data_IF_582677964377
#
_entry.id   IF_582677964377
#
_cell.length_a   1.000
_cell.length_b   1.000
_cell.length_c   1.000
_cell.angle_alpha   90.00
_cell.angle_beta   90.00
_cell.angle_gamma   90.00
#
_symmetry.space_group_name_H-M   'P 1'
#
loop_
_entity.id
_entity.type
_entity.pdbx_description
1 polymer ?
#
# COMPACT_ATOMS: atom_id res chain seq x y z
N UNK A 1 7.71 -18.85 -6.97
CA UNK A 1 5.73 -18.02 -6.95
C UNK A 1 5.18 -18.59 -6.26
N UNK A 2 4.86 -19.85 -5.90
CA UNK A 2 4.02 -21.00 -4.60
C UNK A 2 4.41 -20.29 -3.68
N UNK A 3 5.54 -20.94 -3.06
CA UNK A 3 5.99 -21.18 -2.02
C UNK A 3 6.06 -19.38 -1.31
N UNK A 4 6.31 -18.75 -2.38
CA UNK A 4 6.01 -16.79 -2.12
C UNK A 4 4.52 -16.86 -1.48
N UNK A 5 3.75 -17.13 -2.18
CA UNK A 5 2.50 -17.24 -1.55
C UNK A 5 2.16 -17.68 -0.38
N UNK A 6 2.65 -18.78 0.07
CA UNK A 6 2.56 -19.58 1.10
C UNK A 6 2.84 -18.74 2.16
N UNK A 7 3.79 -17.82 2.03
CA UNK A 7 4.58 -16.83 3.14
C UNK A 7 3.98 -15.99 3.66
N UNK A 8 2.78 -15.46 2.61
CA UNK A 8 2.09 -13.97 3.13
C UNK A 8 0.48 -14.57 3.98
N UNK A 9 0.14 -13.72 4.52
CA UNK A 9 -1.22 -13.71 5.26
C UNK A 9 -1.70 -13.46 4.27
N UNK A 10 -2.93 -14.61 4.86
CA UNK A 10 -4.47 -14.84 3.80
C UNK A 10 -5.33 -15.70 4.68
N UNK A 11 -6.54 -15.26 4.61
CA UNK A 11 -7.95 -15.93 5.56
C UNK A 11 -7.23 -16.17 6.95
N UNK A 12 -7.45 -17.58 6.81
CA UNK A 12 -6.82 -18.49 8.56
C UNK A 12 -4.91 -18.61 8.56
N UNK A 13 -4.49 -18.24 7.23
CA UNK A 13 -3.38 -18.52 7.26
C UNK A 13 -2.48 -17.34 7.81
N UNK A 14 -1.68 -17.76 8.86
CA UNK A 14 -0.27 -16.68 9.30
C UNK A 14 0.51 -16.56 8.47
N UNK A 15 0.92 -15.54 8.37
CA UNK A 15 2.52 -15.47 7.30
C UNK A 15 2.57 -14.10 7.52
N UNK A 16 3.51 -13.42 6.17
CA UNK A 16 3.64 -12.03 6.51
C UNK A 16 2.94 -11.17 5.65
N UNK A 17 2.47 -10.48 6.39
CA UNK A 17 1.58 -9.22 5.84
C UNK A 17 2.42 -7.64 5.53
N UNK A 18 1.85 -7.37 4.15
CA UNK A 18 2.87 -6.30 3.34
C UNK A 18 2.05 -5.12 3.86
N UNK A 19 1.60 -5.06 5.34
CA UNK A 19 0.93 -3.58 5.30
C UNK A 19 1.64 -2.34 5.14
N UNK A 20 1.33 -1.20 4.44
CA UNK A 20 1.62 0.00 5.20
C UNK A 20 0.85 0.83 5.19
N UNK A 21 1.37 2.35 5.82
CA UNK A 21 0.06 2.91 6.52
C UNK A 21 -0.39 3.67 5.17
N UNK A 22 -1.97 3.11 4.98
CA UNK A 22 -2.58 3.91 3.68
C UNK A 22 -3.27 5.42 4.07
N UNK A 23 -3.14 6.04 5.21
CA UNK A 23 -3.25 7.78 5.60
C UNK A 23 -2.17 8.38 4.88
N UNK A 24 -0.81 7.69 5.52
CA UNK A 24 0.62 7.88 5.09
C UNK A 24 0.52 7.59 3.62
N UNK A 25 -0.08 6.92 3.19
CA UNK A 25 0.07 7.11 1.54
C UNK A 25 -0.97 7.94 0.65
N UNK A 26 -1.67 8.14 1.23
CA UNK A 26 -2.95 8.88 0.71
C UNK A 26 -2.38 10.36 0.94
N UNK A 27 -1.97 10.71 1.97
CA UNK A 27 -1.36 12.22 2.00
C UNK A 27 -0.43 11.78 0.49
N UNK A 28 0.51 11.37 0.94
CA UNK A 28 1.31 11.26 -0.74
C UNK A 28 0.46 11.32 -2.16
N UNK A 29 -0.60 10.84 -2.39
CA UNK A 29 -1.14 10.97 -3.28
C UNK A 29 -1.78 12.33 -3.26
N UNK A 30 -2.39 12.73 -1.78
CA UNK A 30 -3.02 14.07 -2.32
C UNK A 30 -1.69 15.13 -2.34
N UNK A 31 -0.50 15.19 -2.27
CA UNK A 31 0.67 15.66 -2.44
C UNK A 31 1.01 16.35 -3.79
N UNK A 32 0.82 14.69 -4.69
CA UNK A 32 0.69 14.91 -6.37
C UNK A 32 -0.74 15.33 -6.75
N UNK A 33 -1.47 15.82 -6.40
CA UNK A 33 -2.84 16.38 -6.75
C UNK A 33 -3.89 15.00 -7.20
N UNK A 34 -3.75 14.31 -6.92
CA UNK A 34 -4.86 12.82 -7.70
C UNK A 34 -5.77 12.69 -6.15
N UNK A 35 -5.39 12.84 -5.65
CA UNK A 35 -7.09 13.00 -4.24
C UNK A 35 -7.90 14.26 -4.27
N UNK A 36 -8.94 14.28 -4.77
CA UNK A 36 -9.92 15.20 -4.47
C UNK A 36 -10.99 14.78 -3.55
N UNK A 37 -11.39 15.91 -2.98
CA UNK A 37 -11.83 15.97 -1.65
C UNK A 37 -13.25 17.01 -1.88
N UNK A 38 -14.67 16.54 -1.12
CA UNK A 38 -15.63 17.29 -1.69
C UNK A 38 -16.85 17.01 -0.04
N UNK A 39 -17.78 17.45 -0.31
CA UNK A 39 -18.62 17.02 0.82
C UNK A 39 -19.94 16.89 0.45
N UNK A 40 -20.68 15.62 0.93
CA UNK A 40 -22.38 15.50 0.64
C UNK A 40 -22.70 16.16 2.28
N UNK A 41 -23.33 17.01 2.48
CA UNK A 41 -24.13 17.33 3.60
C UNK A 41 -22.46 17.62 4.65
N UNK A 42 -23.12 17.33 5.54
CA UNK A 42 -21.44 17.31 6.51
C UNK A 42 -20.54 16.41 6.53
N UNK A 43 -20.75 15.34 5.66
CA UNK A 43 -19.93 14.26 5.45
C UNK A 43 -18.52 14.41 4.22
N UNK A 44 -17.42 14.29 4.58
CA UNK A 44 -16.16 14.85 3.58
C UNK A 44 -15.78 13.56 3.00
N UNK A 45 -16.00 13.76 1.73
CA UNK A 45 -15.85 12.77 0.71
C UNK A 45 -14.06 12.53 -0.08
N UNK A 46 -13.62 11.64 0.18
CA UNK A 46 -12.14 11.91 -0.90
C UNK A 46 -12.53 10.74 -2.26
N UNK A 47 -12.09 11.08 -3.30
CA UNK A 47 -12.34 10.19 -4.06
C UNK A 47 -10.87 10.30 -4.93
N UNK A 48 -10.53 9.36 -5.68
CA UNK A 48 -9.14 9.04 -6.71
C UNK A 48 -9.28 7.94 -7.31
N UNK A 49 -8.75 8.39 -8.96
CA UNK A 49 -8.76 7.91 -9.63
C UNK A 49 -8.14 6.07 -9.62
N UNK A 50 -8.69 5.17 -9.28
CA UNK A 50 -8.06 3.77 -9.07
C UNK A 50 -6.19 3.18 -10.27
N UNK A 51 -6.72 3.76 -11.29
CA UNK A 51 -5.47 3.36 -11.94
C UNK A 51 -4.32 4.19 -11.87
N UNK A 52 -4.61 5.79 -11.74
CA UNK A 52 -3.06 6.22 -11.06
C UNK A 52 -2.94 5.89 -9.67
N UNK A 53 -4.35 5.81 -8.47
CA UNK A 53 -3.82 5.50 -7.19
C UNK A 53 -2.83 4.00 -7.31
N UNK A 54 -3.16 2.65 -8.29
CA UNK A 54 -2.37 1.70 -7.73
C UNK A 54 -0.95 2.12 -8.65
N UNK A 55 -0.96 2.83 -9.51
CA UNK A 55 0.68 3.09 -10.25
C UNK A 55 1.35 3.89 -9.84
N UNK A 56 1.08 4.62 -9.12
CA UNK A 56 1.70 5.56 -8.08
C UNK A 56 2.24 4.80 -6.49
N UNK A 57 1.05 4.38 -6.40
CA UNK A 57 1.04 3.33 -5.13
C UNK A 57 2.64 2.60 -5.24
N UNK A 58 2.28 1.77 -6.12
CA UNK A 58 3.38 0.55 -6.75
C UNK A 58 5.03 1.65 -7.24
N UNK A 59 4.86 2.46 -7.78
CA UNK A 59 6.37 3.40 -8.07
C UNK A 59 6.88 3.89 -6.53
N UNK A 60 5.64 4.45 -5.62
CA UNK A 60 6.30 4.76 -4.09
C UNK A 60 6.91 3.46 -3.37
N UNK A 61 5.62 2.30 -3.46
CA UNK A 61 6.55 1.01 -2.62
C UNK A 61 7.99 0.24 -2.93
N UNK A 62 7.92 0.87 -4.64
CA UNK A 62 9.16 -0.03 -5.24
C UNK A 62 10.58 0.94 -5.19
N UNK A 63 10.10 2.19 -5.21
CA UNK A 63 10.97 3.55 -4.89
C UNK A 63 12.08 3.22 -3.20
N UNK A 64 11.02 2.96 -2.65
CA UNK A 64 10.92 3.44 -1.02
C UNK A 64 10.57 2.45 -0.13
N UNK A 65 10.99 0.79 -0.36
CA UNK A 65 10.31 -0.35 0.70
C UNK A 65 10.29 0.22 1.90
N UNK A 66 11.68 0.19 2.40
CA UNK A 66 12.30 0.25 3.92
C UNK A 66 11.49 1.75 4.44
N UNK A 67 10.64 2.40 3.59
CA UNK A 67 10.07 4.01 4.29
C UNK A 67 8.42 3.31 4.89
N UNK A 68 8.24 2.30 4.06
CA UNK A 68 6.27 1.81 4.06
C UNK A 68 6.33 0.63 4.44
N UNK A 69 6.98 -0.90 4.71
CA UNK A 69 7.16 -1.56 4.89
C UNK A 69 8.13 -2.08 6.17
N UNK A 70 7.14 -3.21 7.15
CA UNK A 70 7.84 -3.75 8.51
C UNK A 70 9.00 -4.76 7.93
N UNK A 71 10.47 -4.34 8.61
CA UNK A 71 11.32 -4.94 8.50
C UNK A 71 11.20 -6.67 8.51
N UNK A 72 10.33 -7.70 9.16
CA UNK A 72 9.74 -8.38 8.71
C UNK A 72 9.37 -8.84 7.14
N UNK A 73 8.47 -7.99 6.91
CA UNK A 73 7.78 -8.50 4.95
C UNK A 73 9.47 -8.24 4.26
N UNK A 74 10.23 -6.93 4.55
CA UNK A 74 11.61 -6.69 3.62
C UNK A 74 12.59 -8.14 3.59
N UNK A 75 12.53 -8.56 4.54
CA UNK A 75 13.06 -9.69 5.31
C UNK A 75 12.59 -11.24 4.48
N UNK A 76 11.67 -11.33 4.58
CA UNK A 76 11.27 -11.90 3.69
C UNK A 76 11.27 -11.99 2.33
N UNK A 77 10.74 -10.88 1.54
CA UNK A 77 11.30 -10.66 0.51
C UNK A 77 12.65 -11.19 -0.06
N UNK A 78 13.42 -10.42 1.03
CA UNK A 78 14.70 -10.90 0.39
C UNK A 78 15.64 -12.38 0.74
N UNK A 79 14.67 -12.89 1.23
CA UNK A 79 14.71 -14.59 1.21
C UNK A 79 14.29 -15.05 0.01
N UNK A 80 13.10 -14.52 -0.53
CA UNK A 80 11.97 -15.35 -1.14
C UNK A 80 12.75 -15.29 -2.44
N UNK A 81 13.77 -14.16 -3.37
CA UNK A 81 14.64 -14.27 -4.20
C UNK A 81 15.25 -15.62 -4.56
#
# INVERSE_FOLDING_TARGET
>A
RQAMRDGLTSGDRQGVWPFYNSEAMEQRLADRGLVATSHIGSATLRAVRTRPLVEVTLEILTAEPEAWFQPAFLEWCRQAD
#
